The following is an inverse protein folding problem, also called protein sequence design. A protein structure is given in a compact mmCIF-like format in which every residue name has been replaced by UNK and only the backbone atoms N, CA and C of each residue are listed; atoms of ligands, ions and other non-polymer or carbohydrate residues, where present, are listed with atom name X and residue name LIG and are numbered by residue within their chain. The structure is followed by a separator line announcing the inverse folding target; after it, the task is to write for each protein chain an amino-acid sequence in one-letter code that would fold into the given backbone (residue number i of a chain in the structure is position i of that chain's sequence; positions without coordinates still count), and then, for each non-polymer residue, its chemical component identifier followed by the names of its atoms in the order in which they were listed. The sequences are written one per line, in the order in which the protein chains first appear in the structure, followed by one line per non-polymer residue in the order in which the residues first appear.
data_IF_788866745642
#
_entry.id   IF_788866745642
#
_cell.length_a   1.000
_cell.length_b   1.000
_cell.length_c   1.000
_cell.angle_alpha   90.00
_cell.angle_beta   90.00
_cell.angle_gamma   90.00
#
_symmetry.space_group_name_H-M   'P 1'
#
loop_
_entity.id
_entity.type
_entity.pdbx_description
1 polymer ?
#
# COMPACT_ATOMS: atom_id res chain seq x y z
N UNK A 1 -30.28 -27.38 5.79
CA UNK A 1 -29.62 -27.84 4.55
C UNK A 1 -30.80 -26.80 3.33
N UNK A 2 -30.79 -26.27 2.33
CA UNK A 2 -30.99 -25.72 1.43
C UNK A 2 -31.21 -24.09 2.02
N UNK A 3 -31.25 -23.14 1.14
CA UNK A 3 -31.57 -21.74 1.13
C UNK A 3 -30.59 -20.95 1.02
N UNK A 4 -29.85 -20.38 -0.27
CA UNK A 4 -29.53 -19.34 -0.53
C UNK A 4 -27.90 -19.27 -1.74
N UNK A 5 -27.90 -20.65 -2.59
CA UNK A 5 -27.42 -20.71 -3.69
C UNK A 5 -28.66 -21.17 -4.92
N UNK A 6 -28.68 -20.52 -5.61
CA UNK A 6 -29.61 -20.78 -6.66
C UNK A 6 -28.27 -21.36 -7.71
N UNK A 7 -28.88 -23.06 -8.07
CA UNK A 7 -27.80 -23.45 -8.91
C UNK A 7 -28.56 -22.37 -10.44
N UNK A 8 -27.22 -22.07 -10.78
CA UNK A 8 -25.86 -22.28 -10.94
C UNK A 8 -24.91 -20.60 -10.77
N UNK A 9 -25.27 -20.32 -9.53
CA UNK A 9 -24.16 -19.29 -9.00
C UNK A 9 -23.07 -19.80 -8.93
N UNK A 10 -22.30 -19.13 -9.72
CA UNK A 10 -21.12 -19.06 -10.05
C UNK A 10 -20.54 -18.01 -9.60
N UNK A 11 -19.21 -18.75 -8.01
CA UNK A 11 -18.29 -18.10 -7.00
C UNK A 11 -16.76 -17.36 -7.79
N UNK A 12 -16.58 -16.19 -7.55
CA UNK A 12 -15.23 -15.92 -8.02
C UNK A 12 -14.85 -14.68 -7.21
N UNK A 13 -13.10 -14.88 -7.03
CA UNK A 13 -12.59 -13.73 -6.08
C UNK A 13 -13.08 -12.53 -6.30
N UNK A 14 -13.57 -11.40 -5.20
CA UNK A 14 -13.82 -10.24 -5.55
C UNK A 14 -12.30 -9.21 -5.88
N UNK A 15 -10.82 -10.08 -5.93
CA UNK A 15 -9.76 -8.99 -6.69
C UNK A 15 -9.27 -9.75 -7.67
N UNK A 16 -8.59 -11.16 -8.02
CA UNK A 16 -8.60 -11.36 -9.24
C UNK A 16 -9.52 -12.17 -10.80
N UNK A 17 -10.91 -12.29 -9.96
CA UNK A 17 -12.11 -12.42 -10.74
C UNK A 17 -11.74 -14.17 -11.03
N UNK A 18 -10.81 -15.12 -10.37
CA UNK A 18 -10.54 -16.18 -10.32
C UNK A 18 -11.38 -17.14 -9.72
N UNK A 19 -12.10 -18.39 -10.40
CA UNK A 19 -12.89 -18.68 -9.74
C UNK A 19 -12.49 -20.03 -8.83
N UNK A 20 -11.09 -20.03 -8.51
CA UNK A 20 -10.77 -20.98 -7.62
C UNK A 20 -10.17 -20.33 -6.31
N UNK A 21 -11.72 -20.58 -5.84
CA UNK A 21 -12.46 -19.58 -4.55
C UNK A 21 -12.88 -21.03 -3.52
N UNK A 22 -12.43 -21.07 -2.77
CA UNK A 22 -12.88 -22.43 -1.50
C UNK A 22 -13.63 -21.61 -0.36
N UNK A 23 -14.51 -22.28 0.48
CA UNK A 23 -15.21 -21.50 1.79
C UNK A 23 -14.00 -21.83 3.23
N UNK A 24 -13.36 -20.73 3.59
CA UNK A 24 -12.60 -21.03 5.15
C UNK A 24 -13.11 -21.90 5.93
N UNK A 25 -12.69 -23.64 6.08
CA UNK A 25 -12.89 -23.71 7.25
C UNK A 25 -12.29 -23.42 8.43
N UNK A 26 -13.47 -23.28 9.53
CA UNK A 26 -13.36 -23.07 10.63
C UNK A 26 -13.12 -24.41 11.31
N UNK A 27 -12.10 -24.72 11.87
CA UNK A 27 -11.65 -25.74 13.02
C UNK A 27 -12.42 -25.76 13.99
N UNK A 28 -13.21 -24.64 14.69
CA UNK A 28 -14.02 -25.18 16.01
C UNK A 28 -15.14 -24.87 15.59
N UNK A 29 -15.60 -25.18 14.31
CA UNK A 29 -17.65 -25.24 13.58
C UNK A 29 -17.97 -23.45 13.80
N UNK A 30 -19.24 -23.09 13.57
CA UNK A 30 -19.55 -21.58 13.83
C UNK A 30 -20.18 -20.94 15.15
N UNK A 31 -19.62 -20.04 15.78
CA UNK A 31 -19.47 -19.45 16.79
C UNK A 31 -21.45 -19.00 16.22
N UNK A 32 -21.88 -19.46 17.15
CA UNK A 32 -23.71 -18.37 17.00
C UNK A 32 -23.15 -17.10 17.83
N UNK A 33 -23.67 -16.02 16.78
CA UNK A 33 -23.82 -13.89 17.00
C UNK A 33 -22.22 -13.85 16.29
N UNK A 34 -21.36 -14.33 15.99
CA UNK A 34 -19.90 -13.61 15.03
C UNK A 34 -20.48 -14.47 13.94
N UNK A 35 -20.55 -15.60 13.36
CA UNK A 35 -20.68 -16.02 11.99
C UNK A 35 -21.80 -16.24 11.30
N UNK A 36 -22.91 -15.07 11.76
CA UNK A 36 -24.48 -14.82 10.78
C UNK A 36 -24.39 -14.74 9.99
N UNK A 37 -23.36 -14.21 9.30
CA UNK A 37 -23.17 -13.81 7.82
C UNK A 37 -21.50 -13.47 7.23
N UNK A 38 -20.61 -14.36 7.69
CA UNK A 38 -19.12 -14.50 7.34
C UNK A 38 -18.80 -15.81 7.21
N UNK A 39 -19.28 -16.07 5.76
CA UNK A 39 -18.58 -16.69 4.73
C UNK A 39 -18.06 -16.40 3.69
N UNK A 40 -16.80 -15.82 4.72
CA UNK A 40 -15.21 -16.08 3.91
C UNK A 40 -14.63 -17.17 3.23
N UNK A 41 -14.14 -16.88 1.92
CA UNK A 41 -13.55 -17.42 0.94
C UNK A 41 -12.36 -16.92 0.93
N UNK A 42 -11.15 -18.50 0.54
CA UNK A 42 -9.67 -18.15 0.25
C UNK A 42 -9.61 -18.55 -1.42
N UNK A 43 -8.72 -17.58 -2.03
CA UNK A 43 -8.90 -17.54 -3.72
C UNK A 43 -7.14 -17.84 -3.56
N UNK A 44 -7.23 -19.41 -4.32
CA UNK A 44 -5.92 -20.18 -4.38
C UNK A 44 -5.13 -19.29 -5.29
N UNK A 45 -5.59 -18.67 -6.59
CA UNK A 45 -5.14 -17.58 -7.62
C UNK A 45 -4.17 -16.48 -6.77
N UNK A 46 -4.90 -15.54 -5.95
CA UNK A 46 -4.06 -14.66 -5.61
C UNK A 46 -3.92 -14.70 -3.90
N UNK A 47 -4.46 -15.81 -2.93
CA UNK A 47 -4.42 -15.59 -1.44
C UNK A 47 -5.25 -15.15 -0.96
N UNK A 48 -5.78 -14.01 -1.68
CA UNK A 48 -7.44 -13.20 -1.36
C UNK A 48 -8.19 -13.84 -0.37
N UNK A 49 -8.19 -13.10 1.22
CA UNK A 49 -9.30 -13.65 1.68
C UNK A 49 -10.51 -12.66 1.82
N UNK A 50 -11.54 -13.10 1.43
CA UNK A 50 -12.97 -12.49 1.84
C UNK A 50 -14.32 -12.71 0.99
N UNK A 51 -15.02 -12.00 0.97
CA UNK A 51 -16.52 -12.62 0.35
C UNK A 51 -16.39 -13.04 -1.65
N UNK A 52 -16.80 -13.52 -1.71
CA UNK A 52 -16.88 -13.92 -3.25
C UNK A 52 -17.71 -13.21 -3.85
N UNK A 53 -17.69 -12.85 -5.41
CA UNK A 53 -18.31 -12.07 -6.31
C UNK A 53 -18.94 -13.49 -7.15
N UNK A 54 -20.48 -13.01 -6.83
CA UNK A 54 -21.14 -14.10 -7.18
C UNK A 54 -21.67 -13.52 -8.88
N UNK A 55 -21.78 -14.76 -9.68
CA UNK A 55 -22.05 -14.30 -11.42
C UNK A 55 -23.51 -15.47 -11.43
N UNK A 56 -24.62 -15.33 -12.55
CA UNK A 56 -25.13 -15.76 -13.07
C UNK A 56 -24.72 -16.70 -13.91
N UNK A 57 -23.44 -16.63 -14.26
CA UNK A 57 -23.15 -17.70 -15.29
C UNK A 57 -21.28 -17.42 -15.57
N UNK A 58 -20.96 -18.57 -16.28
CA UNK A 58 -19.39 -18.80 -16.04
C UNK A 58 -18.34 -17.33 -17.25
N UNK A 59 -19.73 -17.06 -18.36
CA UNK A 59 -19.14 -16.10 -19.23
C UNK A 59 -19.09 -14.83 -18.38
N UNK A 60 -20.03 -14.58 -17.73
CA UNK A 60 -19.89 -13.31 -17.10
C UNK A 60 -18.63 -13.00 -15.67
N UNK A 61 -18.62 -14.43 -15.50
CA UNK A 61 -16.97 -14.54 -14.45
C UNK A 61 -16.00 -14.48 -15.17
N UNK A 62 -15.78 -14.68 -16.81
CA UNK A 62 -14.98 -14.94 -17.32
C UNK A 62 -14.28 -13.11 -17.83
N UNK A 63 -15.98 -12.84 -18.22
CA UNK A 63 -15.09 -11.42 -18.66
C UNK A 63 -14.61 -10.69 -17.58
N UNK A 64 -15.22 -10.91 -16.03
CA UNK A 64 -15.00 -10.15 -14.95
C UNK A 64 -13.55 -10.21 -14.73
N UNK A 65 -13.05 -11.49 -15.03
CA UNK A 65 -11.92 -12.08 -14.26
C UNK A 65 -11.21 -11.64 -16.25
N UNK A 66 -11.20 -11.49 -17.31
CA UNK A 66 -10.54 -10.44 -18.57
C UNK A 66 -10.27 -9.36 -18.19
N UNK A 67 -11.10 -8.41 -17.71
CA UNK A 67 -11.18 -6.95 -17.49
C UNK A 67 -10.28 -7.13 -15.89
N UNK A 68 -10.17 -7.91 -15.22
CA UNK A 68 -9.85 -7.53 -13.84
C UNK A 68 -8.24 -7.76 -14.30
N UNK A 69 -7.18 -9.15 -15.24
CA UNK A 69 -6.94 -9.48 -15.66
C UNK A 69 -5.76 -8.48 -16.63
N UNK A 70 -6.56 -7.78 -17.70
CA UNK A 70 -6.26 -6.40 -18.30
C UNK A 70 -5.68 -7.30 -19.44
N UNK A 71 -5.16 -6.69 -20.43
CA UNK A 71 -4.71 -7.43 -22.10
C UNK A 71 -3.01 -8.25 -21.18
N UNK A 72 -2.92 -9.56 -22.25
CA UNK A 72 -2.27 -10.53 -21.74
C UNK A 72 -0.52 -10.00 -21.74
N UNK A 73 -0.26 -10.03 -20.35
CA UNK A 73 1.37 -9.61 -20.22
C UNK A 73 1.67 -10.58 -20.54
N UNK A 74 3.06 -11.30 -20.55
CA UNK A 74 3.39 -12.66 -20.40
C UNK A 74 3.81 -13.20 -18.98
N UNK A 75 3.70 -14.67 -19.43
CA UNK A 75 3.76 -15.54 -18.33
C UNK A 75 4.16 -14.71 -16.98
N UNK A 76 3.61 -15.00 -15.73
CA UNK A 76 3.84 -14.03 -14.66
C UNK A 76 5.39 -15.23 -13.95
N UNK A 77 6.09 -14.35 -14.68
CA UNK A 77 7.70 -14.50 -14.19
C UNK A 77 7.81 -15.09 -12.65
N UNK A 78 8.06 -15.93 -12.16
CA UNK A 78 8.36 -16.39 -11.04
C UNK A 78 8.78 -15.72 -10.04
N UNK A 79 8.51 -14.99 -9.08
CA UNK A 79 8.77 -14.18 -7.69
C UNK A 79 10.30 -13.62 -7.88
N UNK A 80 10.57 -12.86 -9.04
CA UNK A 80 12.05 -12.28 -9.16
C UNK A 80 12.20 -12.11 -7.59
N UNK A 81 13.57 -12.86 -7.46
CA UNK A 81 14.21 -12.28 -5.74
C UNK A 81 14.61 -10.66 -5.99
N UNK A 82 13.59 -9.88 -5.84
CA UNK A 82 13.70 -8.50 -5.59
C UNK A 82 13.74 -8.01 -4.74
N UNK A 83 14.20 -6.71 -4.34
CA UNK A 83 13.96 -6.07 -3.12
C UNK A 83 12.98 -5.82 -2.97
N UNK A 84 11.93 -5.35 -1.57
CA UNK A 84 10.49 -5.57 -1.66
C UNK A 84 10.32 -3.65 -1.61
N UNK A 85 9.89 -3.26 -2.71
CA UNK A 85 8.74 -2.18 -2.65
C UNK A 85 7.89 -1.66 -2.07
N UNK A 86 7.64 -1.12 -1.03
CA UNK A 86 6.53 -0.70 -0.10
C UNK A 86 5.78 0.60 -0.32
N UNK A 87 4.76 1.09 -0.74
CA UNK A 87 4.43 2.65 -0.97
C UNK A 87 3.89 3.07 0.95
N UNK A 88 4.66 3.87 0.89
CA UNK A 88 4.09 5.17 2.36
C UNK A 88 2.74 5.47 2.09
N UNK A 89 1.69 5.01 3.24
CA UNK A 89 0.47 5.19 2.36
C UNK A 89 -0.11 6.41 3.86
N UNK A 90 0.53 7.66 4.03
CA UNK A 90 -0.06 8.71 5.07
C UNK A 90 -1.61 9.02 4.96
N UNK A 91 -1.67 8.71 6.28
CA UNK A 91 -3.51 8.57 6.67
C UNK A 91 -3.87 9.50 7.29
N UNK A 92 -4.43 10.53 7.11
CA UNK A 92 -4.90 12.20 7.82
C UNK A 92 -6.29 11.58 8.14
N UNK A 93 -6.84 11.66 9.37
CA UNK A 93 -8.07 11.59 10.02
C UNK A 93 -8.78 12.85 10.55
N UNK A 94 -9.85 13.09 9.45
CA UNK A 94 -10.48 14.70 9.99
C UNK A 94 -11.71 14.27 10.43
N UNK A 95 -12.48 14.83 11.51
CA UNK A 95 -13.76 15.08 11.52
C UNK A 95 -14.30 16.03 10.38
N UNK A 96 -15.54 15.04 9.74
CA UNK A 96 -16.63 15.86 8.76
C UNK A 96 -16.91 17.02 8.51
N UNK A 97 -17.26 17.62 9.94
CA UNK A 97 -17.85 18.77 10.29
C UNK A 97 -17.26 19.37 11.45
N UNK A 98 -16.72 20.50 11.85
CA UNK A 98 -16.22 21.56 12.82
C UNK A 98 -16.98 22.58 13.24
N UNK A 99 -18.31 21.65 13.95
CA UNK A 99 -18.88 22.59 14.84
C UNK A 99 -19.53 22.20 16.34
N UNK A 100 -18.97 23.06 17.21
CA UNK A 100 -19.05 22.67 18.56
C UNK A 100 -20.78 21.68 19.03
N UNK A 101 -21.58 22.14 17.99
CA UNK A 101 -22.83 21.57 18.11
C UNK A 101 -23.08 20.22 18.20
N UNK A 102 -22.44 19.71 16.91
CA UNK A 102 -22.89 18.23 16.22
C UNK A 102 -21.32 16.93 16.51
N UNK A 103 -20.72 18.05 17.54
CA UNK A 103 -19.85 16.63 18.43
C UNK A 103 -20.05 15.12 18.34
N UNK A 104 -21.41 15.17 18.31
CA UNK A 104 -22.07 13.47 18.25
C UNK A 104 -22.54 13.02 16.88
N UNK A 105 -21.66 13.51 16.05
CA UNK A 105 -21.71 12.71 14.52
C UNK A 105 -20.23 12.03 14.58
N UNK A 106 -20.60 10.78 14.65
CA UNK A 106 -19.00 9.95 14.50
C UNK A 106 -18.22 9.82 12.82
N UNK A 107 -19.01 10.44 12.14
CA UNK A 107 -18.17 10.51 10.77
C UNK A 107 -17.13 11.29 10.37
N UNK A 108 -15.78 10.48 10.42
CA UNK A 108 -14.19 11.30 10.22
C UNK A 108 -14.59 10.53 8.58
N UNK A 109 -13.83 11.52 7.82
CA UNK A 109 -13.35 11.41 7.00
C UNK A 109 -11.36 11.42 6.88
N UNK A 110 -11.48 10.21 6.49
CA UNK A 110 -9.68 9.43 5.64
C UNK A 110 -9.73 9.72 4.28
N UNK A 111 -8.65 10.65 4.39
CA UNK A 111 -7.51 11.27 3.65
C UNK A 111 -6.17 10.64 3.15
N UNK A 112 -5.75 10.04 2.12
CA UNK A 112 -4.26 10.19 1.79
C UNK A 112 -3.95 11.26 1.64
N UNK A 113 -2.74 11.82 2.26
CA UNK A 113 -2.23 13.13 1.73
C UNK A 113 -0.66 12.97 1.94
N UNK A 114 -0.22 13.61 0.81
CA UNK A 114 1.49 13.81 0.82
C UNK A 114 1.84 14.12 2.05
N UNK A 115 3.22 14.82 2.19
CA UNK A 115 3.90 14.48 3.65
C UNK A 115 5.46 15.16 3.50
N UNK A 116 5.92 16.00 4.43
CA UNK A 116 6.64 16.96 4.48
C UNK A 116 7.64 17.22 6.21
N UNK A 117 8.77 17.11 6.01
CA UNK A 117 9.61 17.62 7.41
C UNK A 117 9.22 19.44 7.90
N UNK A 118 8.74 19.77 8.64
CA UNK A 118 8.68 20.89 9.44
C UNK A 118 9.57 21.49 10.56
N UNK A 119 10.70 20.29 10.60
CA UNK A 119 11.82 20.28 11.69
C UNK A 119 11.10 19.18 13.32
N UNK A 120 10.24 19.20 12.92
CA UNK A 120 9.11 18.76 14.53
C UNK A 120 8.15 17.62 14.08
N UNK A 121 7.95 17.56 13.14
CA UNK A 121 6.15 16.70 12.70
C UNK A 121 6.39 16.51 11.34
N UNK A 122 5.73 15.37 11.07
CA UNK A 122 5.27 15.29 9.52
C UNK A 122 4.27 15.59 9.20
N UNK A 123 4.30 17.13 8.50
CA UNK A 123 2.82 17.82 8.41
C UNK A 123 2.49 17.47 6.66
N UNK A 124 0.97 18.05 6.45
CA UNK A 124 0.45 17.32 5.44
C UNK A 124 1.10 18.11 4.43
N UNK A 125 0.86 17.85 3.01
CA UNK A 125 1.07 18.63 1.97
C UNK A 125 0.41 19.02 1.20
N UNK A 126 -0.02 19.65 0.15
CA UNK A 126 -1.64 19.79 -0.51
C UNK A 126 -1.69 18.29 -1.54
N UNK A 127 -1.13 17.84 -1.36
CA UNK A 127 -1.46 16.46 -2.09
C UNK A 127 -2.42 15.63 -1.27
N UNK A 128 -3.54 15.21 -1.69
CA UNK A 128 -4.34 14.64 -1.33
C UNK A 128 -5.63 14.07 -2.31
N UNK A 129 -5.52 12.97 -1.88
CA UNK A 129 -6.58 11.80 -2.24
C UNK A 129 -7.52 10.87 -1.53
N UNK A 130 -8.70 10.38 -1.81
CA UNK A 130 -9.70 9.42 -1.36
C UNK A 130 -8.48 8.46 -0.78
N UNK A 131 -9.02 7.69 0.46
CA UNK A 131 -8.16 6.39 0.30
C UNK A 131 -8.76 5.22 -0.66
N UNK A 132 -9.72 5.42 -1.49
CA UNK A 132 -10.06 4.87 -2.42
C UNK A 132 -9.75 4.71 -3.34
N UNK A 133 -9.32 6.18 -4.42
CA UNK A 133 -8.58 6.62 -5.20
C UNK A 133 -7.40 6.08 -5.22
N UNK A 134 -6.57 6.39 -3.84
CA UNK A 134 -5.36 6.10 -3.74
C UNK A 134 -5.18 4.42 -3.54
N UNK A 135 -5.96 3.68 -3.08
CA UNK A 135 -5.56 2.14 -3.18
C UNK A 135 -5.95 2.15 -4.43
N UNK A 136 -6.99 2.18 -5.50
CA UNK A 136 -6.96 1.49 -6.77
C UNK A 136 -5.77 2.10 -7.77
N UNK A 137 -5.48 3.21 -7.33
CA UNK A 137 -4.10 3.55 -7.83
C UNK A 137 -2.83 2.51 -7.37
N UNK A 138 -2.46 2.42 -6.41
CA UNK A 138 -1.47 1.55 -6.02
C UNK A 138 -1.66 -0.13 -6.36
N UNK A 139 -2.52 -0.43 -5.57
CA UNK A 139 -3.30 -1.74 -5.97
C UNK A 139 -3.83 -2.54 -7.17
N UNK A 140 -4.21 -1.15 -8.06
CA UNK A 140 -4.91 -1.48 -9.62
C UNK A 140 -3.25 -2.17 -10.02
N UNK A 141 -3.53 -3.04 -11.25
CA UNK A 141 -2.49 -4.05 -12.16
C UNK A 141 -1.28 -3.12 -12.52
N UNK A 142 -1.36 -1.65 -12.94
CA UNK A 142 -0.88 -1.20 -13.10
C UNK A 142 0.81 -0.93 -12.22
N UNK A 143 0.11 -0.78 -11.03
CA UNK A 143 1.26 -0.41 -9.83
C UNK A 143 1.32 -1.84 -8.96
N UNK A 144 0.12 -2.37 -8.72
CA UNK A 144 0.10 -3.70 -7.78
C UNK A 144 0.96 -3.89 -6.87
N UNK A 145 0.71 -3.20 -5.83
CA UNK A 145 0.89 -2.92 -4.34
C UNK A 145 0.96 -3.97 -3.53
N UNK A 146 1.54 -5.07 -3.07
CA UNK A 146 0.79 -6.22 -2.37
C UNK A 146 0.65 -5.92 -0.80
N UNK A 147 1.41 -4.85 -0.20
CA UNK A 147 1.67 -4.39 0.95
C UNK A 147 1.86 -2.97 0.94
N UNK A 148 1.54 -2.11 2.15
CA UNK A 148 1.33 -0.80 2.28
C UNK A 148 2.39 -0.48 3.67
N UNK A 149 3.01 0.20 3.81
CA UNK A 149 3.56 1.46 5.01
C UNK A 149 2.68 2.84 5.46
N UNK A 150 1.56 2.10 6.13
CA UNK A 150 0.74 3.12 6.49
C UNK A 150 1.31 4.24 7.60
N UNK A 151 1.17 5.30 7.47
CA UNK A 151 1.52 6.47 8.74
C UNK A 151 -0.16 6.70 9.13
N UNK A 152 -0.25 6.39 10.57
CA UNK A 152 -1.61 7.16 10.97
C UNK A 152 -1.04 8.55 11.82
N UNK A 153 -1.31 9.73 10.65
CA UNK A 153 -0.71 10.83 10.66
C UNK A 153 -1.35 11.86 12.23
N UNK A 154 -2.56 11.12 12.36
CA UNK A 154 -3.63 11.75 13.55
C UNK A 154 -2.93 10.95 14.97
N UNK A 155 -2.74 9.76 14.69
CA UNK A 155 -1.68 9.32 16.03
C UNK A 155 -0.43 9.44 16.26
N UNK A 156 0.55 9.82 15.13
CA UNK A 156 1.83 10.18 14.93
C UNK A 156 1.96 11.22 15.61
N UNK A 157 1.24 12.65 15.35
CA UNK A 157 1.62 14.14 15.33
C UNK A 157 0.46 14.59 17.00
N UNK A 158 -0.51 13.69 17.25
CA UNK A 158 -1.45 13.86 17.94
C UNK A 158 -1.84 12.78 19.20
N UNK A 159 -0.90 11.76 19.23
CA UNK A 159 -1.30 10.59 20.35
C UNK A 159 -2.82 10.54 20.04
N UNK A 160 -3.75 10.03 19.20
CA UNK A 160 -4.80 10.15 18.80
C UNK A 160 -5.63 9.05 17.70
N UNK A 161 -4.96 7.87 17.64
CA UNK A 161 -5.35 7.35 16.38
C UNK A 161 -6.69 6.90 16.30
N UNK A 162 -7.36 6.77 15.25
CA UNK A 162 -8.52 6.61 14.83
C UNK A 162 -8.81 5.25 14.26
N UNK A 163 -8.84 4.19 16.03
CA UNK A 163 -9.09 2.85 15.43
C UNK A 163 -10.38 2.38 14.89
N UNK A 164 -11.83 3.17 15.03
CA UNK A 164 -12.54 3.01 14.30
C UNK A 164 -12.30 2.82 12.36
N UNK A 165 -11.86 4.13 12.11
CA UNK A 165 -11.02 4.51 11.06
C UNK A 165 -10.35 3.28 10.52
N UNK A 166 -9.01 2.92 11.06
CA UNK A 166 -8.34 2.46 10.79
C UNK A 166 -8.48 0.81 10.75
N UNK A 167 -9.36 0.58 11.40
CA UNK A 167 -9.72 -0.62 10.99
C UNK A 167 -10.77 -0.97 9.78
N UNK A 168 -11.35 -0.34 9.22
CA UNK A 168 -11.78 -0.04 7.40
C UNK A 168 -10.82 -0.46 6.91
N UNK A 169 -9.83 0.40 6.84
CA UNK A 169 -8.68 0.61 5.87
C UNK A 169 -7.77 -0.80 5.52
N UNK A 170 -7.27 -1.39 7.08
CA UNK A 170 -6.54 -2.38 6.96
C UNK A 170 -7.08 -3.70 6.12
N UNK A 171 -7.95 -3.75 6.23
CA UNK A 171 -8.81 -5.07 5.84
C UNK A 171 -8.72 -5.35 3.75
N UNK A 172 -8.12 -4.17 3.81
CA UNK A 172 -8.04 -4.05 1.60
C UNK A 172 -6.48 -4.64 1.52
N UNK A 173 -5.87 -4.63 2.84
CA UNK A 173 -4.57 -5.18 1.83
C UNK A 173 -3.44 -5.10 3.04
N UNK A 174 -2.22 -6.18 2.60
CA UNK A 174 -1.68 -6.11 4.07
C UNK A 174 -0.66 -4.95 4.52
N UNK A 175 -0.48 -4.44 5.43
CA UNK A 175 -0.14 -2.84 6.34
C UNK A 175 0.77 -3.16 7.15
N UNK A 176 1.90 -2.86 6.96
CA UNK A 176 2.74 -2.12 7.87
C UNK A 176 2.13 -1.13 8.73
N UNK A 177 1.90 -1.18 10.23
CA UNK A 177 0.93 0.44 10.54
C UNK A 177 1.94 1.08 11.83
N UNK A 178 2.49 2.13 11.52
CA UNK A 178 2.86 3.06 12.16
C UNK A 178 1.32 3.74 13.02
N UNK A 179 1.26 3.74 13.91
CA UNK A 179 0.15 4.10 15.04
C UNK A 179 0.32 5.86 15.43
N UNK A 180 1.73 5.86 15.72
CA UNK A 180 2.29 6.70 16.66
C UNK A 180 1.98 6.27 17.87
N UNK A 181 2.14 5.53 18.58
CA UNK A 181 2.19 4.41 20.13
C UNK A 181 3.43 5.17 20.73
N UNK A 182 3.43 5.56 22.37
CA UNK A 182 3.46 6.15 23.33
C UNK A 182 4.45 5.43 23.94
N UNK A 183 4.08 4.42 24.38
CA UNK A 183 4.01 3.42 25.08
C UNK A 183 4.02 1.99 24.51
N UNK A 184 5.01 0.88 25.37
CA UNK A 184 4.79 -0.33 24.29
C UNK A 184 3.70 -1.13 24.30
N UNK A 185 3.00 -0.71 25.32
CA UNK A 185 1.18 -1.29 25.62
C UNK A 185 0.48 -0.72 24.30
N UNK A 186 0.53 0.27 23.86
CA UNK A 186 -0.40 0.69 22.92
C UNK A 186 -0.10 0.49 21.21
N UNK A 187 1.40 -0.20 21.60
CA UNK A 187 1.65 -0.93 20.03
C UNK A 187 0.80 -1.97 19.94
N UNK A 188 0.63 -3.05 21.23
CA UNK A 188 -0.49 -3.95 21.46
C UNK A 188 -2.30 -3.45 20.34
N UNK A 189 -2.40 -2.20 20.62
CA UNK A 189 -3.59 -2.38 19.87
C UNK A 189 -3.31 -2.26 18.47
N UNK A 190 -2.32 -1.63 17.75
CA UNK A 190 -2.49 -2.28 17.01
C UNK A 190 -2.13 -3.41 16.30
N UNK A 191 -1.92 -4.25 16.64
CA UNK A 191 -2.20 -5.59 16.15
C UNK A 191 -3.55 -6.15 16.21
N UNK A 192 -4.76 -5.73 17.09
CA UNK A 192 -5.62 -5.84 17.21
C UNK A 192 -6.39 -5.34 16.12
N UNK A 193 -5.64 -4.69 15.09
CA UNK A 193 -6.78 -4.23 13.65
C UNK A 193 -6.27 -5.03 13.14
N UNK A 194 -5.90 -6.31 12.80
CA UNK A 194 -5.22 -7.45 11.68
C UNK A 194 -4.17 -6.72 10.90
N UNK A 195 -3.14 -5.89 11.07
CA UNK A 195 -2.13 -5.75 10.39
C UNK A 195 -1.18 -6.83 10.26
N UNK A 196 -0.66 -7.14 9.47
CA UNK A 196 0.52 -7.87 9.13
C UNK A 196 1.62 -7.53 9.95
N UNK A 197 2.00 -6.44 10.21
CA UNK A 197 3.22 -5.92 10.95
C UNK A 197 2.76 -4.56 12.10
N UNK A 198 2.95 -4.46 13.03
CA UNK A 198 2.83 -2.99 13.88
C UNK A 198 4.43 -2.27 13.64
N UNK A 199 4.39 -1.58 13.47
CA UNK A 199 5.89 -0.01 13.72
C UNK A 199 5.87 0.64 14.68
N UNK A 200 6.94 0.69 15.37
CA UNK A 200 7.24 1.28 16.15
C UNK A 200 8.27 2.85 16.07
N UNK A 201 7.71 3.88 15.94
CA UNK A 201 8.92 4.79 15.67
C UNK A 201 9.38 5.43 16.75
N UNK A 202 10.83 6.11 16.50
CA UNK A 202 11.76 6.53 17.62
C UNK A 202 11.42 7.80 17.71
N UNK A 203 10.70 8.72 17.07
CA UNK A 203 9.96 9.98 17.71
C UNK A 203 8.88 9.74 18.35
N UNK A 204 8.40 8.30 18.48
CA UNK A 204 6.85 8.48 19.16
C UNK A 204 6.87 7.83 20.16
N UNK A 205 7.89 6.34 20.35
CA UNK A 205 8.31 5.86 21.52
C UNK A 205 8.63 6.04 22.83
N UNK A 206 9.83 6.83 21.98
CA UNK A 206 10.45 7.84 23.04
C UNK A 206 12.12 7.63 23.70
N UNK A 207 12.45 5.94 23.59
CA UNK A 207 13.59 5.06 23.91
C UNK A 207 14.28 3.94 23.59
N UNK A 208 15.24 4.12 23.46
CA UNK A 208 15.50 2.34 23.79
C UNK A 208 15.36 1.54 24.66
N UNK A 209 15.19 1.86 26.06
CA UNK A 209 14.82 1.42 27.24
C UNK A 209 12.80 0.75 26.51
N UNK A 210 12.04 1.21 26.21
CA UNK A 210 11.27 1.42 25.54
C UNK A 210 11.19 0.35 24.32
N UNK A 211 12.21 0.47 23.21
CA UNK A 211 12.01 -0.52 22.66
C UNK A 211 12.87 -2.25 22.83
N UNK A 212 13.37 -1.66 24.26
CA UNK A 212 13.81 -3.31 24.84
C UNK A 212 12.40 -3.61 25.31
N UNK A 213 11.89 -3.22 26.46
CA UNK A 213 10.71 -3.62 27.12
C UNK A 213 9.37 -3.67 25.86
N UNK A 214 9.40 -3.29 24.54
CA UNK A 214 8.29 -3.61 23.48
C UNK A 214 8.85 -4.82 23.18
N UNK A 215 10.10 -5.02 22.44
CA UNK A 215 10.85 -6.77 22.28
C UNK A 215 10.63 -7.73 23.41
N UNK A 216 10.18 -7.68 24.92
CA UNK A 216 9.57 -8.66 25.16
C UNK A 216 7.86 -8.52 25.38
N UNK A 217 7.56 -8.02 25.12
CA UNK A 217 5.88 -8.15 24.65
C UNK A 217 5.64 -8.38 23.55
N UNK A 218 6.25 -8.54 22.51
CA UNK A 218 6.57 -8.60 20.74
C UNK A 218 7.58 -8.77 20.13
N UNK A 219 8.36 -9.90 19.28
CA UNK A 219 9.41 -9.66 19.12
C UNK A 219 9.24 -9.48 17.44
N UNK A 220 7.73 -9.49 17.23
CA UNK A 220 7.22 -9.34 15.40
C UNK A 220 7.10 -7.74 15.46
N UNK A 221 7.35 -6.49 16.04
CA UNK A 221 7.18 -5.48 15.54
C UNK A 221 8.31 -4.73 14.83
N UNK A 222 8.06 -4.44 14.20
CA UNK A 222 9.20 -3.71 13.67
C UNK A 222 9.34 -2.28 14.20
N UNK A 223 10.85 -1.60 14.80
CA UNK A 223 11.38 -0.09 14.64
C UNK A 223 11.69 0.44 14.00
N UNK A 224 11.20 1.89 14.00
CA UNK A 224 11.27 2.73 12.53
C UNK A 224 12.25 3.68 13.54
N UNK A 225 13.82 3.75 12.91
CA UNK A 225 14.48 4.96 13.86
C UNK A 225 14.33 6.13 12.74
N UNK A 226 13.57 7.31 13.08
CA UNK A 226 13.19 9.08 12.97
C UNK A 226 14.38 9.41 12.62
N UNK A 227 15.21 9.30 11.04
CA UNK A 227 16.07 10.12 10.75
C UNK A 227 16.50 11.43 10.37
N UNK A 228 17.30 12.70 11.35
CA UNK A 228 17.07 14.19 10.63
C UNK A 228 18.30 14.56 10.55
N UNK A 229 19.54 13.57 10.12
CA UNK A 229 20.79 13.27 10.47
C UNK A 229 21.51 13.10 11.14
N UNK A 230 20.23 12.64 12.22
CA UNK A 230 20.58 11.72 13.44
C UNK A 230 19.51 11.51 14.23
N UNK A 231 19.04 10.22 14.95
CA UNK A 231 17.92 9.63 15.53
C UNK A 231 16.99 10.44 16.13
N UNK A 232 16.17 10.96 16.19
CA UNK A 232 14.87 11.24 16.68
C UNK A 232 14.18 10.66 17.44
N UNK A 233 14.09 11.06 18.71
CA UNK A 233 13.82 10.63 20.17
C UNK A 233 12.38 11.02 20.14
N UNK A 234 11.06 10.56 20.69
CA UNK A 234 9.92 10.97 21.32
C UNK A 234 10.74 11.72 22.83
N UNK A 235 11.09 10.90 23.58
CA UNK A 235 11.53 11.94 24.44
C UNK A 235 13.23 12.40 24.63
N UNK A 236 13.36 13.55 24.89
CA UNK A 236 14.14 14.49 24.39
C UNK A 236 15.51 14.28 25.39
N UNK A 237 15.46 13.60 26.42
CA UNK A 237 16.47 12.79 27.48
C UNK A 237 17.16 11.48 26.77
N UNK A 238 16.56 10.76 25.60
CA UNK A 238 17.59 10.15 24.93
C UNK A 238 18.74 10.39 24.30
N UNK A 239 19.53 10.45 24.53
CA UNK A 239 21.27 11.31 24.15
C UNK A 239 21.64 10.18 22.93
N UNK A 240 21.38 9.08 22.85
CA UNK A 240 21.81 8.46 22.28
C UNK A 240 20.97 8.40 20.41
N UNK A 241 22.24 9.34 19.70
CA UNK A 241 21.16 9.49 18.91
C UNK A 241 22.16 9.39 17.30
N UNK A 242 22.90 8.79 17.90
CA UNK A 242 23.76 8.23 16.23
C UNK A 242 22.86 6.54 15.95
N UNK A 243 22.89 6.96 14.07
CA UNK A 243 22.54 5.63 13.56
C UNK A 243 23.25 4.65 13.81
N UNK A 244 24.19 4.72 13.83
CA UNK A 244 25.18 2.88 14.15
C UNK A 244 24.55 2.62 15.64
N UNK A 245 24.73 3.57 16.25
CA UNK A 245 25.12 3.34 17.84
C UNK A 245 23.40 2.70 18.13
N UNK A 246 22.55 3.53 17.52
CA UNK A 246 20.89 2.49 17.80
C UNK A 246 20.90 1.80 17.45
N UNK A 247 21.31 1.35 16.08
CA UNK A 247 20.81 -0.02 15.35
C UNK A 247 21.24 -0.99 16.03
N UNK A 248 22.60 -1.10 16.49
CA UNK A 248 23.61 -2.04 16.95
C UNK A 248 22.84 -2.23 18.46
N UNK A 249 22.52 -1.03 19.37
CA UNK A 249 21.77 -1.40 20.52
C UNK A 249 20.39 -2.31 20.32
N UNK A 250 19.39 -2.04 19.04
CA UNK A 250 18.08 -2.80 18.77
C UNK A 250 19.03 -4.28 18.26
N UNK A 251 19.53 -4.25 17.60
CA UNK A 251 20.30 -5.86 17.13
C UNK A 251 20.58 -6.63 18.37
N UNK A 252 20.98 -5.99 19.10
CA UNK A 252 21.34 -6.68 20.65
C UNK A 252 20.87 -6.34 21.57
N UNK A 253 19.26 -6.11 21.26
CA UNK A 253 18.20 -6.52 22.14
C UNK A 253 17.38 -7.78 21.63
N UNK A 254 17.29 -8.01 20.23
CA UNK A 254 16.72 -9.27 19.54
C UNK A 254 15.82 -8.66 18.44
N UNK A 255 16.11 -7.38 17.88
CA UNK A 255 15.61 -7.28 16.55
C UNK A 255 16.41 -7.47 15.53
N UNK A 256 15.61 -8.14 14.69
CA UNK A 256 16.07 -8.71 13.48
C UNK A 256 16.17 -7.69 11.90
N UNK A 257 15.33 -6.69 12.05
CA UNK A 257 15.11 -5.94 10.96
C UNK A 257 14.78 -4.49 12.01
N UNK A 258 15.49 -3.30 11.24
CA UNK A 258 14.42 -1.98 10.84
C UNK A 258 14.44 -0.96 10.09
N UNK A 259 13.43 -0.57 10.37
CA UNK A 259 12.82 0.95 9.61
C UNK A 259 13.86 2.08 9.61
N UNK A 260 14.60 2.52 8.62
CA UNK A 260 15.17 3.82 8.98
C UNK A 260 14.37 5.09 7.81
N UNK A 261 13.99 5.99 8.49
CA UNK A 261 13.35 6.85 7.47
C UNK A 261 13.89 8.28 7.47
N UNK A 262 14.51 8.81 6.73
CA UNK A 262 15.10 10.06 6.49
C UNK A 262 13.56 11.10 6.26
N UNK A 263 13.63 11.19 7.32
CA UNK A 263 12.18 12.34 7.45
C UNK A 263 12.33 13.74 7.23
N UNK A 264 13.46 14.54 6.54
CA UNK A 264 14.21 15.20 6.10
C UNK A 264 13.34 15.26 4.43
N UNK A 265 13.63 14.05 3.71
CA UNK A 265 13.56 13.79 2.61
C UNK A 265 12.21 12.90 2.34
N UNK A 266 11.56 12.94 3.08
CA UNK A 266 9.88 11.85 3.21
C UNK A 266 9.36 13.11 2.47
N UNK A 267 8.43 12.49 1.23
CA UNK A 267 7.59 13.23 0.17
C UNK A 267 8.56 14.14 -0.62
N UNK A 268 9.37 14.48 -0.68
CA UNK A 268 10.52 15.54 -1.81
C UNK A 268 10.98 14.53 -2.44
N UNK A 269 11.02 13.19 -2.89
CA UNK A 269 11.35 12.84 -4.01
C UNK A 269 12.64 12.67 -4.42
N UNK A 270 13.40 12.79 -3.63
CA UNK A 270 15.09 13.89 -4.12
C UNK A 270 16.12 12.43 -4.00
N UNK A 271 15.36 11.26 -4.14
CA UNK A 271 16.32 9.93 -3.98
C UNK A 271 16.55 9.80 -2.46
N UNK A 272 17.48 8.94 -2.25
CA UNK A 272 18.60 8.48 -1.20
C UNK A 272 19.14 9.09 -0.51
N UNK A 273 19.75 9.53 0.50
CA UNK A 273 20.29 10.52 0.83
C UNK A 273 21.73 9.51 1.16
N UNK A 274 22.70 10.02 0.20
CA UNK A 274 24.04 9.56 0.19
C UNK A 274 25.16 8.99 1.74
N UNK A 275 24.61 9.98 2.48
CA UNK A 275 25.17 9.85 3.49
C UNK A 275 24.82 9.10 4.54
N UNK A 276 22.88 8.95 4.91
CA UNK A 276 22.35 8.45 5.12
C UNK A 276 23.04 6.60 4.71
N UNK A 277 23.14 6.13 3.35
CA UNK A 277 23.63 4.95 3.07
C UNK A 277 24.97 4.44 3.60
N UNK A 278 25.90 5.79 3.09
CA UNK A 278 26.98 5.33 4.33
C UNK A 278 26.92 5.24 5.94
N UNK A 279 25.80 5.59 6.60
CA UNK A 279 25.82 4.90 7.99
C UNK A 279 24.95 3.97 7.78
N UNK A 280 24.19 3.29 6.85
CA UNK A 280 23.49 1.92 6.75
C UNK A 280 24.37 0.74 6.01
N UNK A 281 25.28 1.14 5.74
CA UNK A 281 26.41 0.08 4.95
C UNK A 281 26.93 -0.60 6.02
N UNK A 282 26.64 -2.03 6.06
CA UNK A 282 27.72 -2.87 6.79
C UNK A 282 26.88 -3.12 7.64
N UNK A 283 25.59 -2.44 8.39
CA UNK A 283 24.75 -2.96 9.84
C UNK A 283 24.68 -4.47 9.68
N UNK A 284 24.88 -4.81 10.86
CA UNK A 284 24.12 -6.21 11.27
C UNK A 284 22.72 -6.52 11.30
N UNK A 285 21.76 -5.61 10.87
CA UNK A 285 20.25 -5.71 11.17
C UNK A 285 19.47 -5.48 9.63
N UNK A 286 18.77 -6.47 9.37
CA UNK A 286 18.00 -5.87 8.54
C UNK A 286 17.51 -4.52 8.06
N UNK A 287 17.92 -4.11 6.85
CA UNK A 287 17.08 -2.45 6.86
C UNK A 287 16.05 -2.17 5.44
N UNK A 288 14.94 -1.41 6.46
CA UNK A 288 13.71 -1.24 5.39
C UNK A 288 14.01 0.68 5.30
N UNK A 289 14.38 0.92 4.53
CA UNK A 289 15.19 2.71 3.90
C UNK A 289 13.49 3.25 3.70
N UNK A 290 13.38 4.72 4.30
CA UNK A 290 12.22 5.68 3.89
C UNK A 290 13.10 6.81 3.65
N UNK A 291 12.08 7.78 2.34
CA UNK A 291 12.38 8.87 2.63
C UNK A 291 12.90 9.47 1.55
N UNK A 292 12.12 10.05 0.36
CA UNK A 292 12.53 10.66 -0.39
C UNK A 292 12.62 9.66 -1.75
N UNK A 293 12.24 8.12 -1.50
CA UNK A 293 12.42 7.26 -2.68
C UNK A 293 11.38 7.24 -3.73
N UNK A 294 11.90 7.16 -4.97
CA UNK A 294 11.07 6.64 -5.80
C UNK A 294 11.17 5.23 -6.17
N UNK A 295 10.18 4.68 -7.20
CA UNK A 295 10.28 3.26 -8.02
C UNK A 295 11.44 3.13 -8.46
N UNK A 296 12.51 3.97 -8.84
CA UNK A 296 13.14 3.87 -9.86
C UNK A 296 14.84 4.01 -8.96
N UNK A 297 14.43 4.21 -7.40
CA UNK A 297 15.62 3.99 -6.62
C UNK A 297 16.21 2.76 -6.13
N UNK A 298 14.66 1.70 -6.13
CA UNK A 298 14.49 0.40 -5.18
C UNK A 298 15.77 -0.26 -6.15
N UNK A 299 15.87 -0.53 -7.00
CA UNK A 299 16.78 -1.75 -7.73
C UNK A 299 18.38 -1.59 -6.88
N UNK A 300 18.94 -0.40 -6.88
CA UNK A 300 20.05 0.27 -6.35
C UNK A 300 20.14 -0.16 -5.32
N UNK A 301 19.11 0.65 -4.42
CA UNK A 301 19.27 -0.29 -2.78
C UNK A 301 19.35 -1.94 -2.57
N UNK A 302 18.79 -2.40 -3.15
CA UNK A 302 18.67 -3.77 -3.34
C UNK A 302 20.01 -4.73 -3.67
N UNK A 303 21.09 -3.70 -4.93
CA UNK A 303 22.38 -4.29 -4.66
C UNK A 303 23.67 -3.54 -3.38
N UNK A 304 22.70 -2.85 -2.81
CA UNK A 304 23.84 -2.31 -1.57
C UNK A 304 23.23 -3.24 -0.42
N UNK A 305 22.45 -4.47 -0.48
CA UNK A 305 21.87 -5.08 1.04
C UNK A 305 20.72 -4.76 1.75
N UNK A 306 20.09 -3.98 1.15
CA UNK A 306 18.78 -2.99 2.00
C UNK A 306 17.86 -4.10 2.02
N UNK A 307 17.18 -4.66 2.77
CA UNK A 307 16.29 -5.73 2.76
C UNK A 307 14.51 -5.13 2.13
N UNK A 308 14.61 -4.10 2.37
CA UNK A 308 13.31 -3.43 1.29
C UNK A 308 13.56 -1.73 1.59
N UNK A 309 12.89 -0.89 0.31
CA UNK A 309 12.53 0.56 -0.21
C UNK A 309 10.95 0.66 0.28
N UNK A 310 10.72 1.90 1.51
CA UNK A 310 9.67 2.60 1.74
C UNK A 310 9.25 3.49 0.58
N UNK A 311 8.59 3.12 -0.16
CA UNK A 311 8.88 4.40 -1.55
C UNK A 311 7.38 6.03 -1.31
N UNK A 312 8.22 7.40 -1.79
CA UNK A 312 6.97 8.16 -1.39
C UNK A 312 5.84 8.33 -1.65
N UNK A 313 4.89 8.50 -0.77
CA UNK A 313 3.47 8.09 -1.12
C UNK A 313 2.75 9.04 -2.60
N UNK A 314 3.63 9.86 -2.45
CA UNK A 314 3.32 10.51 -3.97
C UNK A 314 4.01 10.52 -5.26
N UNK A 315 4.78 9.52 -5.51
CA UNK A 315 6.07 9.70 -6.53
C UNK A 315 5.66 10.08 -7.77
N UNK A 316 6.23 10.27 -8.74
CA UNK A 316 5.83 10.61 -10.11
C UNK A 316 4.73 9.37 -10.61
N UNK A 317 5.17 7.84 -10.68
CA UNK A 317 4.42 6.82 -10.96
C UNK A 317 2.82 6.89 -10.19
N UNK A 318 2.54 7.09 -9.09
CA UNK A 318 1.66 7.01 -8.02
C UNK A 318 0.80 8.26 -8.76
N UNK A 319 1.48 9.72 -8.88
CA UNK A 319 0.36 10.88 -9.37
C UNK A 319 0.07 10.46 -10.95
N UNK A 320 0.77 10.00 -11.51
CA UNK A 320 0.47 9.47 -13.03
C UNK A 320 -0.73 8.29 -12.66
N UNK A 321 -0.85 7.54 -12.20
CA UNK A 321 -2.07 6.32 -11.81
C UNK A 321 -3.43 7.47 -10.94
N UNK A 322 -2.98 7.88 -10.22
CA UNK A 322 -4.30 8.99 -9.99
C UNK A 322 -4.98 9.84 -10.40
N UNK A 323 -4.69 10.32 -11.86
CA UNK A 323 -5.05 11.17 -13.05
C UNK A 323 -5.95 10.44 -13.46
N UNK A 324 -7.00 11.05 -14.32
CA UNK A 324 -8.25 9.95 -14.87
C UNK A 324 -7.56 9.95 -15.76
N UNK A 325 -7.64 8.55 -16.19
CA UNK A 325 -6.94 7.94 -17.65
C UNK A 325 -7.78 9.25 -18.76
N UNK A 326 -6.58 9.64 -19.58
CA UNK A 326 -6.81 10.53 -20.51
C UNK A 326 -7.90 9.79 -21.32
N UNK A 327 -9.01 9.78 -21.75
CA UNK A 327 -9.77 9.51 -22.59
C UNK A 327 -9.06 9.70 -24.21
N UNK A 328 -8.34 8.58 -24.68
CA UNK A 328 -8.20 8.81 -25.67
C UNK A 328 -9.49 8.87 -27.50
N UNK A 329 -9.44 10.55 -27.04
CA UNK A 329 -10.97 10.53 -28.50
C UNK A 329 -10.57 9.37 -29.17
N UNK A 330 -11.64 9.03 -29.86
CA UNK A 330 -11.46 7.82 -30.68
C UNK A 330 -10.47 8.18 -31.92
N UNK A 331 -9.68 7.24 -32.14
CA UNK A 331 -8.50 7.47 -32.67
C UNK A 331 -9.17 7.89 -33.86
N UNK A 332 -8.83 9.45 -34.98
CA UNK A 332 -9.53 10.20 -35.94
C UNK A 332 -9.11 8.82 -36.94
N UNK A 333 -10.44 8.35 -37.42
CA UNK A 333 -10.24 7.42 -38.48
C UNK A 333 -9.60 8.31 -39.56
N UNK A 334 -8.41 8.56 -39.92
CA UNK A 334 -7.97 9.18 -41.36
C UNK A 334 -8.59 8.32 -42.35
N UNK A 335 -9.74 9.24 -43.12
CA UNK A 335 -10.49 8.95 -44.06
C UNK A 335 -9.23 8.61 -45.27
N UNK A 336 -9.79 7.38 -45.84
CA UNK A 336 -9.11 6.12 -46.55
C UNK A 336 -9.06 7.43 -48.31
N UNK A 337 -7.83 7.53 -48.19
CA UNK A 337 -7.63 8.40 -49.77
C UNK A 337 -8.19 8.03 -50.58
N UNK A 338 -9.22 8.90 -51.37
CA UNK A 338 -9.59 8.22 -52.32
C UNK A 338 -8.57 7.50 -53.35
N UNK A 339 -9.24 6.32 -53.97
CA UNK A 339 -8.88 5.60 -54.31
C UNK A 339 -8.70 6.27 -56.16
N UNK A 340 -8.04 5.94 -56.59
CA UNK A 340 -7.84 6.77 -57.99
C UNK A 340 -8.94 5.99 -59.05
N UNK A 341 -10.04 6.07 -59.82
CA UNK A 341 -10.63 5.82 -60.23
C UNK A 341 -9.78 5.40 -61.49
N UNK A 342 -10.11 3.75 -62.26
CA UNK A 342 -9.26 2.98 -63.47
C UNK A 342 -9.85 3.61 -64.43
N UNK A 343 -9.33 4.23 -65.27
CA UNK A 343 -9.54 4.58 -66.58
C UNK A 343 -10.35 3.81 -67.22
N UNK A 344 -11.56 4.14 -68.05
CA UNK A 344 -11.79 2.79 -69.06
C UNK A 344 -11.15 2.35 -70.53
N UNK A 345 -11.46 1.48 -70.47
CA UNK A 345 -10.69 0.69 -71.53
C UNK A 345 -10.85 1.67 -73.10
N UNK A 346 -9.57 1.70 -73.73
CA UNK A 346 -10.46 2.48 -75.07
C UNK A 346 -10.64 1.20 -76.16
N UNK A 347 -11.54 1.52 -76.34
CA UNK A 347 -12.38 0.01 -77.42
C UNK A 347 -11.69 0.72 -78.77
N UNK A 348 -10.75 -0.22 -79.13
CA UNK A 348 -10.16 0.29 -80.72
C UNK A 348 -11.24 -0.90 -81.51
N UNK A 349 -11.32 -0.17 -82.87
CA UNK A 349 -12.43 -0.35 -83.86
C UNK A 349 -12.63 -1.53 -84.78
N UNK A 350 -14.18 -1.30 -85.22
CA UNK A 350 -13.90 -2.19 -86.69
C UNK A 350 -16.14 -1.52 -86.74
N UNK A 351 -16.47 -0.69 -87.59
CA UNK A 351 -16.36 -1.03 -88.97
C UNK A 351 -17.83 -0.73 -89.25
N UNK A 352 -18.45 0.06 -90.64
CA UNK A 352 -17.81 0.01 -91.75
C UNK A 352 -18.70 0.76 -92.57
N UNK A 353 -18.17 1.10 -93.85
CA UNK A 353 -19.21 2.66 -94.60
C UNK A 353 -18.42 3.33 -95.45
#
# INVERSE_FOLDING_TARGET
MSGLFRPPDVAACARCGSGRVHPKLLVMGPIAGIDSDSRSFLCEACGYDGLPVMFDTEEARARFEAEKRGPPEASPSEPRQGILSIPILPVLTEPLVDLKVLDLIPVRLASVVGVGWDGRQIAPTRYRASFQEYWDAIGGPRYNAARVFMLDLTGINRANPNFDVLRHLVKRCAVWLDLGAREPEEIMDGYMLDVERVVAGSKTLGSLEAFRELHSLSSEVLPCLDWDGRVVWGDPREARTDLRDVAKALCAIGFDAVCVMDVRRLGTEAGPDPGLLAQIDGLAIEVYLGGGLREEDVTGLGERGIAGALVDPYTPVIRDLLRPPTKEGPAEAKAPEPVPRPTPPRDAPADAG
#
